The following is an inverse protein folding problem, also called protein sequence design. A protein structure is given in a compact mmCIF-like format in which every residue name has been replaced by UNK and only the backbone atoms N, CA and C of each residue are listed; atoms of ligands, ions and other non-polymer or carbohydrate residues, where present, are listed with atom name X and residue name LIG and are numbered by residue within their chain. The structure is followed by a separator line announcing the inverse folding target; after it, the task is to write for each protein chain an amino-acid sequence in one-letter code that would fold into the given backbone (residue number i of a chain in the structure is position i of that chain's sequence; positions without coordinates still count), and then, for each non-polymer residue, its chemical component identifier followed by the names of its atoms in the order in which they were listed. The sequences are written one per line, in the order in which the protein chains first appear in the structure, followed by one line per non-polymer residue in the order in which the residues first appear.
data_IF_440800386133
#
_entry.id   IF_440800386133
#
_cell.length_a   1.000
_cell.length_b   1.000
_cell.length_c   1.000
_cell.angle_alpha   90.00
_cell.angle_beta   90.00
_cell.angle_gamma   90.00
#
_symmetry.space_group_name_H-M   'P 1'
#
loop_
_entity.id
_entity.type
_entity.pdbx_description
1 polymer ?
#
# COMPACT_ATOMS: atom_id res chain seq x y z
N UNK A 1 5.72 -16.81 15.04
CA UNK A 1 5.05 -17.30 14.26
C UNK A 1 4.88 -15.97 13.41
N UNK A 2 4.78 -15.15 12.80
CA UNK A 2 3.92 -14.01 12.16
C UNK A 2 3.19 -14.26 11.24
N UNK A 3 1.62 -13.25 11.35
CA UNK A 3 0.56 -13.76 10.48
C UNK A 3 0.54 -14.43 9.46
N UNK A 4 -0.38 -15.00 9.20
CA UNK A 4 -0.38 -15.20 7.22
C UNK A 4 -0.77 -14.78 6.23
N UNK A 5 -0.09 -13.40 6.22
CA UNK A 5 -0.24 -12.80 4.80
C UNK A 5 -1.79 -12.39 4.98
N UNK A 6 -2.18 -12.22 3.41
CA UNK A 6 -3.26 -11.78 3.00
C UNK A 6 -4.19 -12.75 3.30
N UNK A 7 -4.61 -13.90 3.41
CA UNK A 7 -5.32 -14.46 4.37
C UNK A 7 -5.97 -14.08 5.67
N UNK A 8 -6.99 -13.80 5.43
CA UNK A 8 -7.52 -13.03 6.79
C UNK A 8 -7.20 -14.23 8.16
N UNK A 9 -7.40 -13.98 9.23
CA UNK A 9 -6.75 -14.57 10.10
C UNK A 9 -8.04 -15.20 11.23
N UNK A 10 -9.55 -15.24 10.15
CA UNK A 10 -10.96 -15.61 10.84
C UNK A 10 -11.32 -16.95 10.16
N UNK A 11 -12.10 -17.76 11.33
CA UNK A 11 -13.18 -18.63 10.90
C UNK A 11 -13.58 -18.75 9.54
N UNK A 12 -14.18 -19.12 8.80
CA UNK A 12 -14.61 -19.54 7.61
C UNK A 12 -16.36 -18.88 7.68
N UNK A 13 -16.81 -18.78 8.33
CA UNK A 13 -17.96 -17.67 8.50
C UNK A 13 -17.87 -16.48 9.37
N UNK A 14 -16.82 -15.86 9.83
CA UNK A 14 -16.51 -14.59 10.78
C UNK A 14 -16.47 -13.58 9.37
N UNK A 15 -15.82 -13.39 8.74
CA UNK A 15 -15.60 -12.55 7.59
C UNK A 15 -16.56 -11.93 6.34
N UNK A 16 -17.58 -12.50 6.96
CA UNK A 16 -18.70 -11.80 6.22
C UNK A 16 -18.55 -10.30 6.04
N UNK A 17 -18.53 -10.04 4.83
CA UNK A 17 -17.94 -8.75 3.89
C UNK A 17 -17.02 -8.53 3.74
N UNK A 18 -15.48 -9.14 3.30
CA UNK A 18 -14.46 -9.07 2.65
C UNK A 18 -14.18 -9.42 1.51
N UNK A 19 -14.22 -8.60 0.25
CA UNK A 19 -14.44 -9.01 -1.07
C UNK A 19 -13.08 -10.60 -1.05
N UNK A 20 -13.79 -11.42 -1.95
CA UNK A 20 -12.57 -12.33 -1.94
C UNK A 20 -11.38 -11.80 -2.92
N UNK A 21 -10.11 -12.26 -2.56
CA UNK A 21 -8.89 -11.46 -3.19
C UNK A 21 -8.60 -11.65 -4.34
N UNK A 22 -9.23 -12.61 -5.15
CA UNK A 22 -8.82 -12.86 -6.42
C UNK A 22 -9.55 -11.31 -7.33
N UNK A 23 -11.12 -11.33 -6.84
CA UNK A 23 -12.04 -10.02 -7.19
C UNK A 23 -10.90 -9.32 -7.01
N UNK A 24 -10.76 -8.52 -5.85
CA UNK A 24 -9.88 -7.49 -5.55
C UNK A 24 -8.76 -6.89 -6.43
N UNK A 25 -8.09 -8.39 -6.64
CA UNK A 25 -6.85 -7.90 -7.70
C UNK A 25 -7.16 -8.03 -8.79
N UNK A 26 -8.58 -8.55 -9.43
CA UNK A 26 -8.93 -7.97 -10.70
C UNK A 26 -8.93 -6.72 -11.27
N UNK A 27 -9.98 -6.08 -9.82
CA UNK A 27 -10.61 -4.76 -9.69
C UNK A 27 -9.30 -3.64 -10.12
N UNK A 28 -8.00 -4.09 -9.05
CA UNK A 28 -7.20 -2.99 -9.02
C UNK A 28 -6.11 -3.39 -10.06
N UNK A 29 -6.39 -4.58 -11.35
CA UNK A 29 -5.51 -4.37 -12.62
C UNK A 29 -6.01 -3.86 -13.07
N UNK A 30 -7.67 -3.94 -13.29
CA UNK A 30 -8.31 -2.85 -14.39
C UNK A 30 -8.29 -1.15 -13.96
N UNK A 31 -6.95 -0.97 -12.95
CA UNK A 31 -7.41 0.44 -12.74
C UNK A 31 -8.53 1.12 -11.89
N UNK A 32 -9.74 0.01 -11.27
CA UNK A 32 -10.07 0.13 -10.66
C UNK A 32 -9.91 0.43 -8.81
N UNK A 33 -10.78 1.01 -8.91
CA UNK A 33 -10.73 1.03 -6.52
C UNK A 33 -11.40 0.88 -5.84
N UNK A 34 -11.36 0.60 -4.56
CA UNK A 34 -12.70 -0.25 -4.11
C UNK A 34 -12.13 0.86 -2.80
N UNK A 35 -13.22 0.22 -1.53
CA UNK A 35 -13.16 1.32 -0.51
C UNK A 35 -11.71 1.12 0.38
N UNK A 36 -11.07 1.97 1.06
CA UNK A 36 -9.64 1.85 1.99
C UNK A 36 -10.20 0.30 3.06
N UNK A 37 -11.08 0.82 3.49
CA UNK A 37 -11.71 -0.27 4.31
C UNK A 37 -11.24 -1.67 4.27
N UNK A 38 -11.42 -1.97 3.15
CA UNK A 38 -11.57 -3.17 2.43
C UNK A 38 -10.05 -3.81 1.95
N UNK A 39 -9.19 -2.68 1.01
CA UNK A 39 -7.97 -2.89 1.02
C UNK A 39 -7.11 -2.91 2.81
N UNK A 40 -7.41 -2.10 3.62
CA UNK A 40 -6.92 -2.54 4.86
C UNK A 40 -6.90 -3.42 5.86
N UNK A 41 -8.18 -4.48 5.62
CA UNK A 41 -7.92 -5.82 5.53
C UNK A 41 -7.33 -6.91 5.54
N UNK A 42 -6.94 -6.61 4.18
CA UNK A 42 -5.65 -7.28 3.43
C UNK A 42 -4.21 -6.92 3.84
N UNK A 43 -3.27 -7.90 3.82
CA UNK A 43 -2.04 -7.22 3.60
C UNK A 43 -1.63 -6.71 2.47
N UNK A 44 -1.55 -5.15 2.69
CA UNK A 44 -1.15 -4.05 1.84
C UNK A 44 0.23 -3.66 1.76
N UNK A 45 1.17 -4.02 0.45
CA UNK A 45 2.65 -4.56 0.60
C UNK A 45 2.68 -2.79 0.69
N UNK A 46 2.14 -1.22 0.55
CA UNK A 46 2.70 -0.64 0.88
C UNK A 46 3.14 -0.07 2.60
N UNK A 47 2.62 -0.76 3.55
CA UNK A 47 3.38 -0.81 4.50
C UNK A 47 4.28 -1.65 5.14
N UNK A 48 4.45 -2.21 3.98
CA UNK A 48 5.92 -2.98 4.23
C UNK A 48 7.27 -2.85 3.20
N UNK A 49 7.06 -2.73 2.02
CA UNK A 49 7.93 -2.03 1.21
C UNK A 49 7.72 -0.86 0.13
N UNK A 50 6.78 0.13 0.68
CA UNK A 50 6.43 1.68 0.06
C UNK A 50 7.47 2.58 0.98
N UNK A 51 8.30 2.00 1.96
CA UNK A 51 9.26 2.60 2.70
C UNK A 51 8.84 3.39 3.77
N UNK A 52 8.04 4.19 3.19
CA UNK A 52 7.55 5.52 4.50
C UNK A 52 6.15 5.79 3.31
N UNK A 53 5.03 6.45 4.19
CA UNK A 53 3.74 6.90 4.08
C UNK A 53 3.40 7.70 4.47
N UNK A 54 2.98 9.09 3.97
CA UNK A 54 2.48 10.49 4.11
C UNK A 54 2.30 11.56 3.31
N UNK A 55 1.87 12.49 3.74
CA UNK A 55 1.85 13.84 2.87
C UNK A 55 2.92 13.88 1.70
N UNK A 56 2.81 15.11 0.66
CA UNK A 56 4.34 15.10 0.13
C UNK A 56 4.82 15.77 0.80
N UNK A 57 4.71 16.59 1.68
CA UNK A 57 5.25 17.71 2.49
C UNK A 57 5.80 17.13 3.21
N UNK A 58 5.27 15.91 4.57
CA UNK A 58 5.66 14.87 4.83
C UNK A 58 7.47 14.13 4.67
N UNK A 59 6.89 13.52 3.58
CA UNK A 59 7.58 12.94 2.66
C UNK A 59 8.91 13.68 2.42
N UNK A 60 8.87 15.13 1.99
CA UNK A 60 10.19 15.82 1.34
C UNK A 60 10.75 15.96 2.96
N UNK A 61 10.11 16.57 3.71
CA UNK A 61 11.01 16.53 4.70
C UNK A 61 11.92 15.35 5.50
N UNK A 62 11.33 14.13 5.79
CA UNK A 62 11.84 12.87 5.37
C UNK A 62 12.83 13.02 4.09
N UNK A 63 12.52 12.62 3.31
CA UNK A 63 14.12 12.84 2.19
C UNK A 63 15.28 13.54 2.64
N UNK A 64 14.78 14.91 2.45
CA UNK A 64 16.05 16.27 3.07
C UNK A 64 16.86 15.97 4.35
N UNK A 65 15.66 15.23 5.68
CA UNK A 65 16.60 15.07 6.52
C UNK A 65 17.09 13.63 6.53
N UNK A 66 17.07 12.65 6.01
CA UNK A 66 17.93 11.51 5.77
C UNK A 66 18.19 11.35 4.13
N UNK A 67 18.97 12.39 3.51
CA UNK A 67 19.54 12.50 2.51
C UNK A 67 20.56 11.57 2.43
N UNK A 68 21.41 10.96 3.09
CA UNK A 68 22.22 10.63 2.93
C UNK A 68 22.13 9.00 3.12
N UNK A 69 20.21 8.56 3.62
CA UNK A 69 19.80 6.72 3.20
C UNK A 69 19.10 6.79 1.77
N UNK A 70 19.26 7.98 1.05
CA UNK A 70 19.38 7.45 -0.52
C UNK A 70 20.17 7.56 -1.27
N UNK A 71 20.35 6.52 -2.60
CA UNK A 71 21.27 7.12 -3.40
C UNK A 71 21.45 8.41 -3.99
N UNK A 72 22.72 8.50 -4.52
CA UNK A 72 22.81 10.45 -5.33
C UNK A 72 21.73 10.36 -6.40
N UNK A 73 21.74 8.94 -7.47
CA UNK A 73 21.03 8.93 -8.13
C UNK A 73 19.26 9.52 -8.06
N UNK A 74 18.89 9.32 -6.59
CA UNK A 74 17.33 8.92 -6.55
C UNK A 74 16.61 10.93 -6.25
N UNK A 75 16.06 10.97 -6.84
CA UNK A 75 14.97 12.62 -6.36
C UNK A 75 14.04 12.21 -5.53
N UNK A 76 13.34 13.48 -4.76
CA UNK A 76 12.58 13.67 -4.44
C UNK A 76 11.00 13.29 -4.88
N UNK A 77 11.02 12.19 -5.28
CA UNK A 77 9.53 11.60 -5.79
C UNK A 77 8.76 10.85 -5.33
N UNK A 78 7.66 11.08 -4.68
CA UNK A 78 7.13 10.20 -4.28
C UNK A 78 5.27 9.93 -5.08
N UNK A 79 5.08 8.65 -4.97
CA UNK A 79 3.86 7.77 -5.63
C UNK A 79 3.04 8.22 -5.43
N UNK A 80 1.36 8.49 -5.64
CA UNK A 80 0.26 7.98 -5.22
C UNK A 80 -0.05 6.57 -4.94
N UNK A 81 -0.85 6.09 -4.16
CA UNK A 81 -1.14 5.08 -3.65
C UNK A 81 -2.40 4.58 -4.85
N UNK A 82 -2.01 2.88 -5.18
CA UNK A 82 -2.64 2.90 -6.23
C UNK A 82 -3.90 1.70 -5.14
N UNK A 83 -5.12 1.00 -6.12
CA UNK A 83 -5.83 0.42 -5.36
C UNK A 83 -7.09 0.92 -4.47
N UNK A 84 -7.24 2.23 -3.50
CA UNK A 84 -7.94 2.97 -3.48
C UNK A 84 -8.01 4.32 -3.56
N UNK A 85 -9.08 5.14 -2.92
CA UNK A 85 -9.05 6.65 -2.60
C UNK A 85 -8.22 6.71 -1.56
N UNK A 86 -6.98 6.81 -1.26
CA UNK A 86 -6.36 7.40 0.24
C UNK A 86 -5.63 9.14 -0.14
N UNK A 87 -6.45 9.62 -0.51
CA UNK A 87 -6.52 10.81 -0.30
C UNK A 87 -4.93 11.68 -0.64
N UNK A 88 -4.52 12.16 -0.41
CA UNK A 88 -2.79 12.88 -0.15
C UNK A 88 -2.29 12.27 0.04
N UNK A 89 -2.36 10.69 0.40
CA UNK A 89 -1.69 10.19 1.01
C UNK A 89 -0.42 9.77 -0.32
N UNK A 90 0.96 9.38 -0.12
CA UNK A 90 1.98 8.88 -1.10
C UNK A 90 2.81 8.12 -0.35
N UNK A 91 3.43 7.57 -1.32
CA UNK A 91 4.70 6.41 -0.86
C UNK A 91 5.93 6.87 -1.24
N UNK A 92 7.05 6.66 -0.94
CA UNK A 92 8.41 6.62 -1.21
C UNK A 92 8.60 6.46 -2.34
N UNK A 93 8.51 4.72 -2.27
CA UNK A 93 8.88 3.73 -3.04
C UNK A 93 7.65 2.99 -3.81
N UNK A 94 7.41 3.99 -5.56
CA UNK A 94 6.34 3.38 -6.00
C UNK A 94 6.20 1.56 -5.93
N UNK A 95 5.11 1.13 -5.49
CA UNK A 95 4.46 0.16 -5.52
C UNK A 95 4.89 -0.63 -7.28
N UNK A 96 5.35 -1.13 -8.02
CA UNK A 96 5.94 -1.09 -9.24
C UNK A 96 4.94 -2.65 -9.50
N UNK A 97 4.92 -3.94 -8.92
CA UNK A 97 4.42 -4.94 -9.30
C UNK A 97 3.50 -5.29 -7.80
N UNK A 98 2.27 -6.20 -7.94
CA UNK A 98 1.60 -6.69 -7.16
C UNK A 98 1.30 -5.40 -5.50
N UNK A 99 -0.06 -5.26 -5.39
CA UNK A 99 -0.44 -4.76 -4.41
C UNK A 99 -0.48 -5.72 -2.77
N UNK A 100 -0.73 -7.03 -3.18
CA UNK A 100 -0.65 -7.82 -2.08
C UNK A 100 0.01 -8.40 -1.79
N UNK A 101 0.62 -8.94 -0.22
CA UNK A 101 1.04 -10.01 0.03
C UNK A 101 1.46 -10.97 1.34
#
# INVERSE_FOLDING_TARGET
MFGKGAKPKGELDKDRGVIPLEKLDAVIRGGGKVEVSELLRRRVRYFSYGMAIGSKLFLKGLYEEHRECFPESRKARFASMKGADWGELQVVRDLKVDLFG
#
